data_IF_804535070209
#
_entry.id   IF_804535070209
#
_cell.length_a   1.000
_cell.length_b   1.000
_cell.length_c   1.000
_cell.angle_alpha   90.00
_cell.angle_beta   90.00
_cell.angle_gamma   90.00
#
_symmetry.space_group_name_H-M   'P 1'
#
loop_
_entity.id
_entity.type
_entity.pdbx_description
1 polymer ?
#
# COMPACT_ATOMS: atom_id res chain seq x y z
N UNK A 1 35.54 -5.88 4.08
CA UNK A 1 34.79 -5.68 5.61
C UNK A 1 34.32 -7.29 6.13
N UNK A 2 33.63 -7.21 7.50
CA UNK A 2 33.25 -9.00 7.81
C UNK A 2 32.76 -9.50 6.60
N UNK A 3 33.08 -10.83 6.06
CA UNK A 3 32.49 -11.23 5.29
C UNK A 3 31.14 -11.76 6.22
N UNK A 4 29.72 -11.57 4.98
CA UNK A 4 28.66 -11.89 5.10
C UNK A 4 27.55 -12.92 4.83
N UNK A 5 27.35 -13.51 5.57
CA UNK A 5 26.67 -15.01 5.03
C UNK A 5 25.13 -14.77 4.81
N UNK A 6 24.63 -15.42 3.68
CA UNK A 6 23.30 -15.10 3.46
C UNK A 6 22.54 -16.58 3.42
N UNK A 7 21.93 -17.10 2.95
CA UNK A 7 20.87 -18.47 2.81
C UNK A 7 19.87 -18.29 2.40
N UNK A 8 19.10 -18.94 1.31
CA UNK A 8 17.99 -18.62 0.41
C UNK A 8 17.44 -19.61 0.27
N UNK A 9 16.05 -20.11 0.89
CA UNK A 9 15.79 -21.13 0.34
C UNK A 9 14.28 -21.02 -0.43
N UNK A 10 13.47 -22.41 -1.29
CA UNK A 10 12.61 -21.96 -1.93
C UNK A 10 11.96 -23.12 -2.16
N UNK A 11 10.80 -24.00 -1.66
CA UNK A 11 9.43 -25.14 -1.61
C UNK A 11 8.75 -24.92 -2.53
N UNK A 12 8.12 -25.62 -3.32
CA UNK A 12 7.28 -25.63 -4.41
C UNK A 12 6.41 -27.77 -4.32
N UNK A 13 5.09 -27.45 -3.91
CA UNK A 13 4.56 -28.95 -4.27
C UNK A 13 5.68 -30.12 -4.04
N UNK A 14 6.10 -30.21 -3.07
CA UNK A 14 7.63 -31.22 -2.44
C UNK A 14 8.61 -30.95 -3.14
N UNK A 15 8.87 -30.11 -3.86
CA UNK A 15 10.09 -29.87 -4.54
C UNK A 15 10.67 -28.45 -3.75
N UNK A 16 12.21 -28.43 -3.12
CA UNK A 16 12.81 -27.49 -3.02
C UNK A 16 14.27 -26.99 -3.44
N UNK A 17 14.78 -25.89 -2.77
CA UNK A 17 15.87 -25.69 -3.73
C UNK A 17 16.69 -24.86 -2.70
N UNK A 18 17.98 -24.55 -2.47
CA UNK A 18 18.63 -23.84 -1.61
C UNK A 18 19.43 -22.71 -1.98
N UNK A 19 20.54 -22.23 -2.04
CA UNK A 19 21.54 -21.11 -2.08
C UNK A 19 22.03 -20.64 -1.00
N UNK A 20 23.14 -20.51 -1.10
CA UNK A 20 24.01 -20.14 -0.06
C UNK A 20 25.28 -19.18 -0.58
N UNK A 21 25.22 -17.92 -0.03
CA UNK A 21 26.24 -17.04 -0.57
C UNK A 21 27.14 -16.52 0.75
N UNK A 22 28.81 -16.33 0.35
CA UNK A 22 29.82 -15.76 1.10
C UNK A 22 29.82 -13.94 0.25
N UNK A 23 29.48 -13.07 1.08
CA UNK A 23 29.87 -11.97 0.17
C UNK A 23 30.75 -11.33 1.59
N UNK A 24 31.46 -10.14 0.63
CA UNK A 24 32.84 -8.81 1.24
C UNK A 24 32.33 -7.57 0.41
N UNK A 25 31.68 -7.13 0.81
CA UNK A 25 30.55 -5.79 -0.11
C UNK A 25 29.51 -6.16 -0.77
N UNK A 26 30.11 -5.48 -1.89
CA UNK A 26 29.09 -6.35 -3.35
C UNK A 26 29.17 -7.45 -3.69
N UNK A 27 30.45 -8.09 -3.43
CA UNK A 27 31.05 -9.41 -4.45
C UNK A 27 30.53 -10.11 -3.65
N UNK A 28 30.11 -11.55 -4.02
CA UNK A 28 30.00 -12.52 -3.78
C UNK A 28 31.40 -13.55 -4.06
N UNK A 29 31.79 -13.94 -2.94
CA UNK A 29 33.24 -14.73 -2.62
C UNK A 29 33.41 -16.04 -2.73
N UNK A 30 32.08 -16.70 -2.16
CA UNK A 30 31.84 -18.10 -2.27
C UNK A 30 29.91 -17.69 -2.67
N UNK A 31 29.78 -19.33 -3.66
CA UNK A 31 28.47 -19.66 -3.57
C UNK A 31 28.00 -21.14 -3.84
N UNK A 32 26.88 -21.45 -3.30
CA UNK A 32 26.23 -23.03 -3.63
C UNK A 32 24.78 -22.62 -3.85
N UNK A 33 25.07 -23.62 -5.37
CA UNK A 33 22.96 -23.54 -5.41
C UNK A 33 23.30 -23.84 -6.86
N UNK A 34 22.25 -24.84 -6.90
CA UNK A 34 21.93 -25.69 -8.22
C UNK A 34 21.07 -25.07 -8.40
N UNK A 35 21.38 -25.46 -10.30
CA UNK A 35 19.96 -25.16 -10.96
C UNK A 35 20.72 -23.28 -11.57
N UNK A 36 21.15 -23.00 -11.19
CA UNK A 36 21.45 -21.69 -11.80
C UNK A 36 22.36 -21.68 -13.58
N UNK A 37 21.99 -20.44 -13.75
CA UNK A 37 22.35 -21.03 -14.97
C UNK A 37 24.19 -20.73 -15.29
N UNK A 38 24.42 -20.00 -14.42
CA UNK A 38 26.09 -19.61 -14.07
C UNK A 38 26.59 -20.07 -12.87
N UNK A 39 27.57 -20.02 -12.58
CA UNK A 39 28.49 -19.70 -11.27
C UNK A 39 28.38 -18.17 -10.43
N UNK A 40 28.41 -17.97 -9.10
CA UNK A 40 28.28 -16.82 -8.49
C UNK A 40 29.26 -16.21 -7.84
N UNK A 41 30.52 -16.75 -7.90
CA UNK A 41 31.62 -16.80 -6.98
C UNK A 41 32.32 -15.49 -8.13
N UNK A 42 32.80 -14.77 -7.41
CA UNK A 42 33.62 -13.41 -8.43
C UNK A 42 32.82 -12.77 -9.06
N UNK A 43 31.12 -12.54 -8.88
CA UNK A 43 30.19 -11.79 -8.90
C UNK A 43 29.71 -10.54 -8.50
N UNK A 44 28.93 -9.37 -9.14
CA UNK A 44 28.61 -8.41 -7.90
C UNK A 44 27.25 -8.80 -7.75
N UNK A 45 26.64 -8.08 -6.59
CA UNK A 45 25.38 -8.58 -5.90
C UNK A 45 24.26 -8.12 -7.23
N UNK A 46 24.45 -7.05 -7.88
CA UNK A 46 23.40 -6.63 -9.60
C UNK A 46 23.88 -7.90 -10.27
N UNK A 47 24.78 -8.34 -10.85
CA UNK A 47 25.29 -9.68 -11.31
C UNK A 47 24.03 -10.71 -11.31
N UNK A 48 24.85 -10.82 -10.33
CA UNK A 48 24.21 -12.15 -9.20
C UNK A 48 22.49 -12.16 -9.46
N UNK A 49 21.83 -10.98 -9.07
CA UNK A 49 20.44 -10.22 -9.16
C UNK A 49 19.10 -10.61 -11.13
N UNK A 50 20.59 -10.67 -11.59
CA UNK A 50 20.45 -10.91 -13.01
C UNK A 50 19.98 -12.09 -13.49
N UNK A 51 20.49 -13.23 -12.72
CA UNK A 51 21.08 -14.74 -12.90
C UNK A 51 19.52 -15.03 -12.53
N UNK A 52 19.18 -15.75 -14.23
CA UNK A 52 17.90 -17.43 -14.22
C UNK A 52 18.83 -18.80 -13.49
N UNK A 53 17.84 -19.76 -14.45
CA UNK A 53 17.86 -20.95 -13.84
C UNK A 53 16.36 -21.62 -13.50
N UNK A 54 16.41 -22.74 -12.86
CA UNK A 54 15.17 -23.17 -12.35
C UNK A 54 14.43 -22.48 -11.86
N UNK A 55 13.14 -22.75 -11.62
CA UNK A 55 12.66 -21.48 -10.88
C UNK A 55 12.72 -21.48 -9.50
N UNK A 56 12.56 -22.76 -8.76
CA UNK A 56 13.13 -22.54 -7.35
C UNK A 56 14.54 -22.11 -7.24
N UNK A 57 15.61 -22.60 -8.24
CA UNK A 57 16.63 -22.09 -7.96
C UNK A 57 16.61 -20.17 -7.75
N UNK A 58 16.14 -20.00 -8.72
CA UNK A 58 16.08 -18.18 -8.92
C UNK A 58 15.16 -17.56 -7.45
N UNK A 59 14.09 -18.54 -6.97
CA UNK A 59 13.68 -18.21 -6.07
C UNK A 59 14.42 -18.05 -4.80
N UNK A 60 15.45 -19.45 -4.43
CA UNK A 60 15.94 -19.11 -3.60
C UNK A 60 17.43 -18.02 -3.65
N UNK A 61 17.82 -18.25 -4.48
CA UNK A 61 18.77 -16.99 -5.07
C UNK A 61 18.60 -15.68 -4.79
N UNK A 62 17.35 -15.53 -5.06
CA UNK A 62 16.34 -14.30 -4.49
C UNK A 62 16.16 -13.87 -3.29
N UNK A 63 16.38 -14.78 -2.77
CA UNK A 63 15.89 -15.05 -0.98
C UNK A 63 17.31 -14.44 -0.18
N UNK A 64 18.12 -15.77 -0.77
CA UNK A 64 19.05 -15.36 -0.44
C UNK A 64 20.07 -13.68 -0.49
N UNK A 65 20.06 -13.01 -1.63
CA UNK A 65 20.25 -11.84 -2.24
C UNK A 65 19.36 -10.52 -1.81
N UNK A 66 18.57 -10.61 -1.34
CA UNK A 66 17.82 -9.86 -0.57
C UNK A 66 17.68 -9.57 0.77
N UNK A 67 18.96 -10.23 1.51
CA UNK A 67 18.97 -10.41 3.14
C UNK A 67 20.80 -9.45 3.00
N UNK A 68 21.15 -9.44 1.96
CA UNK A 68 22.64 -8.81 1.87
C UNK A 68 22.87 -8.08 0.67
N UNK A 69 22.05 -7.73 -0.14
CA UNK A 69 21.68 -6.58 -1.02
C UNK A 69 22.35 -5.23 -1.19
N UNK A 70 23.63 -4.95 -1.41
CA UNK A 70 24.26 -3.87 -1.37
C UNK A 70 25.07 -3.52 -2.65
N UNK A 71 24.67 -2.24 -3.18
CA UNK A 71 25.86 -1.91 -4.84
C UNK A 71 26.48 -0.25 -4.58
N UNK A 72 27.35 -0.17 -4.53
CA UNK A 72 28.30 1.41 -4.97
C UNK A 72 27.19 1.85 -5.75
N UNK A 73 27.55 3.38 -5.11
CA UNK A 73 26.40 4.24 -5.76
C UNK A 73 27.01 4.61 -7.15
N UNK A 74 25.70 5.04 -7.97
CA UNK A 74 25.97 5.28 -9.19
C UNK A 74 25.17 6.43 -9.39
N UNK A 75 25.33 7.46 -10.05
CA UNK A 75 24.12 8.50 -10.76
C UNK A 75 23.57 8.06 -11.69
N UNK A 76 22.52 8.46 -11.63
CA UNK A 76 21.40 8.67 -12.32
C UNK A 76 20.53 7.25 -11.97
N UNK A 77 20.96 6.21 -11.31
CA UNK A 77 20.52 4.73 -11.26
C UNK A 77 19.19 4.95 -10.41
N UNK A 78 18.29 4.44 -10.76
CA UNK A 78 16.66 4.44 -9.81
C UNK A 78 16.02 2.83 -9.41
N UNK A 79 16.15 2.56 -8.06
CA UNK A 79 14.96 1.69 -8.10
C UNK A 79 14.27 1.84 -8.05
N UNK A 80 13.25 0.66 -8.69
CA UNK A 80 12.14 0.89 -9.61
C UNK A 80 10.91 -0.65 -8.84
N UNK A 81 10.21 0.44 -7.90
CA UNK A 81 8.99 -0.48 -7.07
C UNK A 81 8.02 -1.59 -8.09
N UNK A 82 8.47 -2.66 -7.88
CA UNK A 82 7.63 -3.75 -8.76
C UNK A 82 6.74 -4.58 -8.15
N UNK A 83 5.15 -4.24 -8.72
CA UNK A 83 4.32 -5.22 -8.36
C UNK A 83 4.24 -6.23 -8.79
N UNK A 84 4.60 -6.67 -10.08
CA UNK A 84 4.11 -7.61 -11.27
C UNK A 84 3.27 -7.40 -12.37
N UNK A 85 2.61 -6.16 -11.73
CA UNK A 85 1.34 -5.36 -12.50
C UNK A 85 2.03 -4.90 -14.15
N UNK A 86 1.01 -4.39 -14.87
CA UNK A 86 1.39 -3.34 -15.85
C UNK A 86 2.52 -1.96 -15.61
N UNK A 87 1.53 -1.30 -14.58
CA UNK A 87 2.37 -0.13 -14.20
C UNK A 87 3.28 0.32 -13.86
N UNK A 88 4.18 -0.89 -13.05
CA UNK A 88 5.83 -1.17 -12.19
C UNK A 88 6.25 -1.92 -13.59
N UNK A 89 5.77 -2.21 -14.67
CA UNK A 89 6.28 -2.28 -15.66
C UNK A 89 6.80 -1.80 -16.84
N UNK A 90 5.70 -0.78 -17.11
CA UNK A 90 6.33 0.59 -17.44
C UNK A 90 6.79 1.60 -17.05
N UNK A 91 6.57 1.62 -15.55
CA UNK A 91 7.80 2.49 -14.88
C UNK A 91 9.45 1.71 -15.07
N UNK A 92 9.46 0.36 -14.79
CA UNK A 92 10.42 -0.01 -15.56
C UNK A 92 11.10 0.00 -16.69
N UNK A 93 10.20 -0.07 -17.59
CA UNK A 93 10.61 0.26 -18.97
C UNK A 93 11.48 1.87 -19.18
N UNK A 94 10.82 2.64 -18.83
CA UNK A 94 11.36 3.92 -18.68
C UNK A 94 12.75 4.10 -17.97
N UNK A 95 13.03 3.44 -16.58
CA UNK A 95 14.14 4.06 -15.74
C UNK A 95 15.10 2.70 -16.48
N UNK A 96 14.98 1.79 -17.16
CA UNK A 96 15.92 0.83 -17.77
C UNK A 96 17.09 2.33 -19.05
N UNK A 97 18.23 1.73 -19.31
CA UNK A 97 19.05 0.23 -18.50
C UNK A 97 19.29 1.01 -16.92
N UNK A 98 19.31 1.57 -16.63
CA UNK A 98 20.23 2.22 -15.44
C UNK A 98 19.03 2.04 -14.12
N UNK A 99 18.14 0.85 -13.94
CA UNK A 99 17.45 0.66 -13.31
C UNK A 99 17.68 -0.38 -12.00
N UNK A 100 17.05 -0.79 -11.20
CA UNK A 100 17.11 -1.86 -10.19
C UNK A 100 15.75 -2.12 -9.88
N UNK A 101 15.18 -3.39 -10.28
CA UNK A 101 13.84 -3.82 -9.99
C UNK A 101 13.92 -4.20 -8.66
N UNK A 102 12.71 -3.68 -7.59
CA UNK A 102 12.44 -4.16 -6.05
C UNK A 102 10.70 -4.76 -6.23
N UNK A 103 10.90 -6.21 -5.71
CA UNK A 103 9.49 -6.73 -4.89
C UNK A 103 9.39 -6.93 -3.45
N UNK A 104 8.32 -6.20 -3.15
CA UNK A 104 8.45 -6.69 -1.57
C UNK A 104 7.19 -7.37 -1.27
N UNK A 105 7.85 -8.72 0.02
CA UNK A 105 7.01 -9.56 -0.07
C UNK A 105 6.59 -9.90 1.13
N UNK A 106 5.13 -9.20 1.03
CA UNK A 106 4.06 -8.97 2.32
C UNK A 106 3.49 -10.35 2.23
N UNK A 107 3.77 -10.80 3.98
CA UNK A 107 2.33 -11.48 4.18
C UNK A 107 1.20 -11.59 4.04
N UNK A 108 0.66 -12.89 3.91
CA UNK A 108 -0.73 -13.08 3.07
C UNK A 108 -1.32 -14.33 4.24
N UNK A 109 -2.34 -14.13 4.29
CA UNK A 109 -3.26 -15.19 5.66
C UNK A 109 -3.35 -16.63 4.79
N UNK A 110 -2.65 -17.53 5.69
CA UNK A 110 -2.32 -18.93 5.32
C UNK A 110 -3.74 -19.53 4.85
N UNK A 111 -4.50 -18.86 5.87
CA UNK A 111 -6.36 -19.38 5.95
C UNK A 111 -7.30 -18.48 5.03
N UNK A 112 -6.67 -17.79 3.83
CA UNK A 112 -7.15 -16.91 3.10
C UNK A 112 -7.37 -17.50 1.46
N UNK A 113 -8.09 -16.55 1.16
CA UNK A 113 -8.87 -17.00 -0.38
C UNK A 113 -7.35 -16.99 -0.97
N UNK A 114 -7.43 -17.60 -2.17
CA UNK A 114 -6.29 -17.84 -3.20
C UNK A 114 -5.13 -16.62 -3.34
N UNK A 115 -3.88 -17.17 -3.03
CA UNK A 115 -3.36 -16.00 -2.99
C UNK A 115 -2.66 -15.14 -4.54
N UNK A 116 -2.93 -15.55 -5.35
CA UNK A 116 -2.81 -15.52 -6.93
C UNK A 116 -3.33 -14.23 -6.76
N UNK A 117 -4.57 -13.50 -6.36
CA UNK A 117 -4.96 -12.49 -6.62
C UNK A 117 -4.26 -10.97 -5.66
N UNK A 118 -3.18 -11.34 -4.92
CA UNK A 118 -2.58 -10.57 -4.17
C UNK A 118 -1.40 -10.12 -5.34
N UNK A 119 -1.04 -8.47 -4.72
CA UNK A 119 0.04 -7.56 -5.84
C UNK A 119 1.67 -8.21 -4.72
N UNK A 120 1.76 -9.18 -3.75
CA UNK A 120 2.82 -9.61 -3.47
C UNK A 120 3.12 -10.91 -3.23
N UNK A 121 1.78 -11.91 -4.46
CA UNK A 121 2.23 -13.04 -4.94
C UNK A 121 3.17 -13.48 -4.94
N UNK A 122 3.27 -14.91 -4.87
CA UNK A 122 4.70 -15.27 -5.69
C UNK A 122 4.21 -14.95 -6.97
N UNK A 123 3.67 -15.49 -7.93
CA UNK A 123 3.40 -15.29 -8.90
C UNK A 123 3.53 -13.71 -9.48
N UNK A 124 3.14 -13.07 -8.57
CA UNK A 124 3.69 -11.72 -8.78
C UNK A 124 4.72 -11.19 -8.61
N UNK A 125 5.88 -11.67 -7.67
CA UNK A 125 7.15 -11.62 -7.69
C UNK A 125 7.80 -12.21 -8.85
N UNK A 126 7.07 -13.27 -8.86
CA UNK A 126 7.75 -14.35 -10.06
C UNK A 126 7.62 -13.12 -11.50
N UNK A 127 6.74 -12.94 -11.43
CA UNK A 127 6.71 -11.89 -13.17
C UNK A 127 7.37 -10.51 -12.69
N UNK A 128 7.73 -9.80 -11.85
CA UNK A 128 8.17 -8.93 -11.19
C UNK A 128 10.07 -8.86 -11.79
N UNK A 129 10.17 -10.18 -11.36
CA UNK A 129 11.54 -10.45 -11.62
C UNK A 129 11.77 -11.01 -13.38
N UNK A 130 10.80 -11.46 -13.77
CA UNK A 130 10.79 -11.53 -15.38
C UNK A 130 10.99 -10.54 -16.37
N UNK A 131 9.96 -9.61 -15.74
CA UNK A 131 9.92 -7.92 -16.64
C UNK A 131 11.12 -7.49 -16.13
N UNK A 132 12.00 -7.63 -15.21
CA UNK A 132 13.19 -7.33 -15.14
C UNK A 132 14.22 -8.17 -15.70
N UNK A 133 14.07 -9.33 -15.89
CA UNK A 133 15.47 -10.06 -16.71
C UNK A 133 15.06 -10.04 -17.80
N UNK A 134 13.80 -9.60 -18.80
CA UNK A 134 13.58 -9.37 -20.16
C UNK A 134 13.39 -8.38 -20.34
N UNK A 135 14.57 -7.17 -19.65
CA UNK A 135 14.95 -6.03 -19.78
C UNK A 135 16.77 -5.91 -19.71
N UNK A 136 17.14 -7.04 -19.07
CA UNK A 136 18.29 -7.34 -18.81
C UNK A 136 18.94 -6.54 -17.71
N UNK A 137 17.53 -5.86 -16.48
CA UNK A 137 18.08 -5.57 -15.31
C UNK A 137 17.77 -6.50 -14.14
N UNK A 138 18.65 -6.05 -12.85
CA UNK A 138 18.44 -7.08 -11.56
C UNK A 138 17.16 -6.64 -11.06
N UNK A 139 17.10 -7.65 -10.58
CA UNK A 139 15.49 -7.76 -9.61
C UNK A 139 16.12 -8.00 -8.36
N UNK A 140 15.82 -7.27 -7.18
CA UNK A 140 15.66 -8.20 -5.73
C UNK A 140 14.40 -8.14 -5.16
N UNK A 141 13.75 -9.05 -4.01
CA UNK A 141 12.92 -8.84 -3.44
C UNK A 141 13.41 -9.05 -1.86
N UNK A 142 12.77 -8.10 -1.18
CA UNK A 142 13.05 -7.67 -0.11
C UNK A 142 11.54 -8.71 0.78
N UNK A 143 12.12 -9.88 1.63
CA UNK A 143 11.52 -10.63 2.84
C UNK A 143 10.83 -9.12 3.55
N UNK A 144 9.56 -9.32 3.88
CA UNK A 144 9.00 -8.05 4.96
C UNK A 144 7.33 -8.37 5.65
N UNK A 145 7.53 -9.64 5.40
CA UNK A 145 6.24 -10.42 5.73
C UNK A 145 5.75 -10.23 7.33
N UNK A 146 6.82 -10.71 8.41
CA UNK A 146 6.71 -10.52 9.63
C UNK A 146 6.46 -8.53 10.23
N UNK A 147 7.70 -7.96 9.47
CA UNK A 147 6.98 -6.43 9.80
C UNK A 147 5.30 -5.83 9.00
N UNK A 148 5.32 -6.25 8.13
CA UNK A 148 4.03 -6.03 7.45
C UNK A 148 2.95 -6.36 8.04
N UNK A 149 3.26 -7.67 8.89
CA UNK A 149 1.98 -8.20 9.77
C UNK A 149 2.09 -7.21 10.74
N UNK A 150 3.14 -6.93 11.36
CA UNK A 150 3.06 -6.47 12.89
C UNK A 150 2.81 -5.02 12.68
N UNK A 151 2.65 -4.25 12.17
CA UNK A 151 3.04 -2.78 10.85
C UNK A 151 1.67 -2.52 11.15
N UNK A 152 0.68 -3.24 10.09
CA UNK A 152 -0.35 -3.19 9.14
C UNK A 152 -1.41 -4.00 9.21
N UNK A 153 -1.22 -5.56 9.31
CA UNK A 153 -2.43 -6.29 9.47
C UNK A 153 -2.61 -6.25 10.73
N UNK A 154 -1.93 -6.50 12.06
CA UNK A 154 -2.39 -6.22 13.50
C UNK A 154 -2.69 -4.77 14.11
N UNK A 155 -2.20 -4.21 13.29
CA UNK A 155 -3.56 -3.03 14.13
C UNK A 155 -4.54 -2.34 13.14
N UNK A 156 -4.46 -2.97 11.89
CA UNK A 156 -5.79 -3.27 11.24
C UNK A 156 -7.08 -3.83 12.00
N UNK A 157 -6.61 -5.13 12.50
CA UNK A 157 -7.43 -5.78 13.50
C UNK A 157 -7.83 -5.30 14.37
N UNK A 158 -7.19 -4.90 15.16
CA UNK A 158 -7.03 -3.83 16.64
C UNK A 158 -7.59 -2.68 16.74
N UNK A 159 -7.89 -2.30 15.63
CA UNK A 159 -8.82 -0.83 15.12
C UNK A 159 -10.18 -1.62 14.81
N UNK A 160 -10.50 -2.04 14.43
CA UNK A 160 -11.61 -2.80 14.33
C UNK A 160 -12.25 -3.33 15.76
N UNK A 161 -11.70 -3.88 16.49
CA UNK A 161 -11.50 -4.47 17.83
C UNK A 161 -11.79 -3.68 18.62
N UNK A 162 -11.47 -1.94 18.55
CA UNK A 162 -11.47 -0.83 19.24
C UNK A 162 -12.84 0.10 18.41
N UNK A 163 -13.71 -0.63 17.64
CA UNK A 163 -14.45 0.20 16.72
C UNK A 163 -14.48 1.24 15.57
N UNK A 164 -13.24 0.99 15.43
CA UNK A 164 -12.83 2.02 14.36
C UNK A 164 -13.06 1.56 13.46
N UNK A 165 -12.51 2.55 11.87
CA UNK A 165 -12.42 1.78 10.02
C UNK A 165 -11.23 2.15 9.68
N UNK A 166 -10.04 1.46 10.43
CA UNK A 166 -8.82 1.75 9.71
C UNK A 166 -8.32 1.47 8.53
N UNK A 167 -7.55 2.55 7.52
CA UNK A 167 -7.45 2.89 6.11
C UNK A 167 -5.94 1.60 6.10
N UNK A 168 -5.94 0.19 6.10
CA UNK A 168 -4.50 -0.23 6.04
C UNK A 168 -3.68 0.62 4.92
N UNK A 169 -4.55 0.41 3.96
CA UNK A 169 -3.36 1.26 2.64
C UNK A 169 -2.33 2.52 2.78
N UNK A 170 -3.57 3.60 3.65
CA UNK A 170 -2.54 4.80 4.22
C UNK A 170 -1.47 4.48 4.64
N UNK A 171 -1.46 3.39 5.52
CA UNK A 171 -0.40 3.53 6.50
C UNK A 171 0.56 2.73 6.00
N UNK A 172 0.22 1.65 5.13
CA UNK A 172 1.08 0.87 4.10
C UNK A 172 1.99 1.52 3.31
N UNK A 173 1.20 2.78 2.87
CA UNK A 173 2.16 3.35 1.81
C UNK A 173 2.99 4.47 2.75
N UNK A 174 2.37 5.02 3.66
CA UNK A 174 3.06 6.20 4.51
C UNK A 174 4.40 5.49 4.92
N UNK A 175 4.18 4.99 5.87
CA UNK A 175 5.08 4.65 7.25
C UNK A 175 5.97 3.53 6.77
N UNK A 176 5.51 2.31 5.78
CA UNK A 176 6.24 1.31 5.79
C UNK A 176 6.69 0.63 4.64
N UNK A 177 5.85 1.40 3.26
CA UNK A 177 6.16 0.49 2.10
C UNK A 177 7.43 2.11 1.55
N UNK A 178 7.28 2.96 1.37
CA UNK A 178 7.89 4.07 1.17
C UNK A 178 9.00 4.05 2.10
N UNK A 179 9.36 4.01 3.21
CA UNK A 179 10.59 3.50 3.61
C UNK A 179 11.21 2.52 3.49
N UNK A 180 10.78 1.49 3.63
CA UNK A 180 11.26 -0.06 3.10
C UNK A 180 12.37 0.41 1.88
N UNK A 181 11.42 0.59 0.98
CA UNK A 181 11.86 1.14 -0.14
C UNK A 181 13.21 2.43 -0.33
N UNK A 182 12.99 3.56 0.15
CA UNK A 182 13.26 4.52 0.08
C UNK A 182 15.09 3.47 1.05
N UNK A 183 14.83 3.07 2.09
CA UNK A 183 16.02 2.59 2.77
C UNK A 183 16.60 1.70 1.60
N UNK A 184 15.83 1.02 1.07
CA UNK A 184 16.44 -0.30 -0.05
C UNK A 184 17.24 0.31 -1.59
N UNK A 185 16.66 1.59 -1.86
CA UNK A 185 17.10 2.59 -3.11
C UNK A 185 18.76 3.17 -2.23
N UNK A 186 18.98 3.47 -1.02
CA UNK A 186 20.01 3.92 -0.26
C UNK A 186 20.93 3.06 -0.57
N UNK A 187 20.88 1.29 0.22
CA UNK A 187 21.68 0.34 -0.14
C UNK A 187 22.17 -0.10 -1.22
N UNK A 188 21.34 0.22 -2.69
CA UNK A 188 21.13 -0.36 -3.96
C UNK A 188 22.09 0.95 -4.66
N UNK A 189 22.65 2.13 -3.95
CA UNK A 189 23.11 2.68 -4.73
C UNK A 189 22.50 3.75 -5.90
N UNK A 190 20.93 3.33 -5.38
CA UNK A 190 20.12 4.14 -5.95
C UNK A 190 19.84 5.88 -5.65
N UNK A 191 19.67 6.83 -6.78
CA UNK A 191 19.84 7.84 -6.64
C UNK A 191 18.46 8.95 -6.33
N UNK A 192 17.36 8.06 -6.94
CA UNK A 192 16.26 7.84 -7.26
C UNK A 192 14.95 6.51 -6.73
N UNK A 193 13.62 7.15 -6.19
CA UNK A 193 12.82 5.60 -5.97
C UNK A 193 12.04 6.24 -7.38
N UNK A 194 11.21 5.16 -8.20
CA UNK A 194 10.49 5.16 -8.92
C UNK A 194 9.08 4.27 -8.56
N UNK A 195 8.07 4.61 -9.03
CA UNK A 195 7.14 3.76 -8.63
C UNK A 195 5.95 4.24 -9.42
N UNK A 196 4.86 3.16 -9.42
CA UNK A 196 4.08 3.27 -10.69
C UNK A 196 2.97 4.02 -10.32
N UNK A 197 2.92 4.57 -9.31
CA UNK A 197 1.81 5.36 -8.83
C UNK A 197 1.12 6.65 -10.01
N UNK A 198 -0.54 6.86 -9.90
CA UNK A 198 -0.49 7.64 -10.74
C UNK A 198 -1.32 9.07 -9.95
N UNK A 199 0.46 9.67 -9.91
CA UNK A 199 0.34 10.99 -8.64
C UNK A 199 1.34 11.79 -9.62
N UNK A 200 1.07 13.16 -9.19
CA UNK A 200 2.15 14.27 -9.94
C UNK A 200 3.23 14.72 -8.42
N UNK A 201 4.61 15.07 -9.00
CA UNK A 201 5.28 15.94 -7.85
C UNK A 201 4.83 17.62 -8.57
N UNK A 202 4.33 18.22 -7.35
CA UNK A 202 4.02 19.19 -7.56
C UNK A 202 4.64 20.61 -6.92
N UNK A 203 5.32 21.64 -7.35
CA UNK A 203 5.80 22.52 -6.49
C UNK A 203 4.97 23.56 -5.85
N UNK A 204 4.22 23.81 -4.59
CA UNK A 204 3.55 24.79 -3.91
C UNK A 204 4.60 25.68 -2.95
N UNK A 205 4.39 27.29 -2.81
CA UNK A 205 5.15 27.62 -1.49
C UNK A 205 6.92 26.92 -1.44
N UNK A 206 7.03 26.63 -2.64
CA UNK A 206 8.38 26.50 -2.64
C UNK A 206 8.94 24.98 -1.79
N UNK A 207 8.09 24.49 -1.61
CA UNK A 207 7.98 23.33 -1.31
C UNK A 207 7.24 21.86 -2.42
N UNK A 208 8.07 20.61 -2.75
CA UNK A 208 7.75 19.61 -3.54
C UNK A 208 6.23 18.94 -2.75
N UNK A 209 5.41 19.08 -2.97
CA UNK A 209 4.36 18.07 -2.76
C UNK A 209 3.39 17.01 -3.76
N UNK A 210 2.66 15.89 -3.36
CA UNK A 210 2.07 14.88 -3.97
C UNK A 210 0.96 15.59 -4.65
N UNK A 211 0.39 15.71 -5.68
CA UNK A 211 -0.34 16.34 -7.01
C UNK A 211 -1.26 15.09 -7.61
N UNK A 212 -2.29 15.52 -7.65
CA UNK A 212 -3.57 14.52 -8.83
C UNK A 212 -2.52 14.45 -9.85
N UNK A 213 -2.88 13.48 -10.59
CA UNK A 213 -2.90 12.43 -11.47
C UNK A 213 -3.68 13.21 -12.42
N UNK A 214 -3.23 13.20 -13.83
CA UNK A 214 -4.22 13.60 -15.08
C UNK A 214 -4.97 12.67 -15.13
N UNK A 215 -5.30 11.25 -15.15
CA UNK A 215 -6.35 10.68 -14.71
C UNK A 215 -7.04 10.47 -13.73
N UNK A 216 -8.34 11.24 -13.51
CA UNK A 216 -8.87 11.37 -12.24
C UNK A 216 -9.42 9.96 -12.12
N UNK A 217 -9.61 9.25 -12.50
CA UNK A 217 -10.22 7.68 -12.25
C UNK A 217 -9.08 6.70 -11.56
N UNK A 218 -8.01 7.03 -11.89
CA UNK A 218 -6.86 6.70 -11.48
C UNK A 218 -6.31 7.30 -10.49
N UNK A 219 -6.39 8.77 -10.29
CA UNK A 219 -5.67 9.34 -8.90
C UNK A 219 -5.24 8.65 -7.56
N UNK A 220 -4.15 8.64 -7.44
CA UNK A 220 -3.81 7.91 -6.25
C UNK A 220 -3.08 8.84 -4.95
N UNK A 221 -3.20 9.75 -5.37
CA UNK A 221 -2.68 11.24 -4.69
C UNK A 221 -3.36 11.10 -3.31
N UNK A 222 -4.73 10.31 -2.79
CA UNK A 222 -4.88 10.39 -2.04
C UNK A 222 -4.33 9.32 -0.71
N UNK A 223 -4.02 8.34 -1.94
CA UNK A 223 -3.38 6.80 -1.04
C UNK A 223 -1.93 7.31 -0.72
N UNK A 224 -1.35 8.34 -1.20
CA UNK A 224 0.30 8.93 -1.09
C UNK A 224 0.16 10.09 -0.25
N UNK A 225 -1.12 10.94 0.24
CA UNK A 225 -1.12 11.64 1.41
C UNK A 225 -0.32 12.16 2.31
N UNK A 226 -0.42 10.91 2.86
CA UNK A 226 0.79 11.04 3.87
C UNK A 226 1.80 11.16 4.05
N UNK A 227 2.35 10.83 2.56
CA UNK A 227 3.98 11.07 2.58
C UNK A 227 4.71 12.27 2.66
N UNK A 228 5.59 12.04 3.02
CA UNK A 228 6.52 12.72 3.57
C UNK A 228 7.21 13.73 2.03
N UNK A 229 6.71 15.14 2.18
CA UNK A 229 7.61 16.14 1.32
C UNK A 229 9.05 16.06 1.36
N UNK A 230 9.31 15.80 2.00
CA UNK A 230 10.63 15.34 2.28
C UNK A 230 11.85 14.16 1.20
N UNK A 231 10.75 13.56 1.21
CA UNK A 231 11.15 11.94 0.13
C UNK A 231 11.01 12.73 -1.12
N UNK A 232 10.33 14.18 -1.70
CA UNK A 232 9.45 13.75 -3.06
C UNK A 232 11.28 14.39 -4.14
N UNK A 233 12.26 14.81 -3.28
CA UNK A 233 13.09 14.88 -3.92
C UNK A 233 14.00 14.18 -4.78
N UNK A 234 13.87 12.40 -3.85
CA UNK A 234 14.28 11.31 -4.70
C UNK A 234 13.31 10.30 -4.93
N UNK A 235 11.84 10.67 -4.96
CA UNK A 235 11.07 9.99 -5.59
C UNK A 235 10.50 10.43 -7.29
N UNK A 236 10.31 9.27 -7.77
CA UNK A 236 9.49 9.74 -9.38
C UNK A 236 8.03 8.93 -9.44
N UNK A 237 7.15 9.50 -9.75
CA UNK A 237 5.76 8.68 -10.33
C UNK A 237 6.12 8.90 -11.77
N UNK A 238 5.94 8.21 -13.09
CA UNK A 238 6.36 8.45 -14.13
C UNK A 238 5.44 8.52 -14.83
N UNK A 239 4.17 7.60 -14.26
CA UNK A 239 2.40 7.79 -14.89
C UNK A 239 1.66 8.51 -14.48
N UNK A 240 2.17 10.11 -13.71
CA UNK A 240 1.28 11.01 -12.94
C UNK A 240 0.63 12.05 -14.27
N UNK A 241 1.30 11.46 -15.57
CA UNK A 241 1.12 12.64 -16.72
C UNK A 241 0.24 12.18 -17.56
N UNK A 242 -0.50 10.68 -17.36
CA UNK A 242 -0.45 9.47 -17.91
C UNK A 242 -2.14 9.00 -17.66
N UNK A 243 -3.18 8.78 -18.81
CA UNK A 243 -4.38 7.77 -18.88
C UNK A 243 -3.57 6.34 -18.35
N UNK A 244 -4.77 5.69 -17.84
CA UNK A 244 -4.29 4.28 -17.76
C UNK A 244 -3.88 3.40 -19.10
N UNK A 245 -5.03 4.45 -19.94
CA UNK A 245 -5.25 3.50 -21.53
C UNK A 245 -3.62 3.80 -22.19
N UNK A 246 -3.31 5.06 -22.39
CA UNK A 246 -2.11 5.27 -22.54
C UNK A 246 -1.13 4.48 -21.92
N UNK A 247 -1.27 4.03 -20.36
CA UNK A 247 -0.42 3.62 -19.99
C UNK A 247 -0.21 1.66 -20.53
N UNK A 248 -1.43 1.51 -20.78
CA UNK A 248 -1.61 0.07 -21.52
C UNK A 248 -0.84 -0.27 -22.96
N UNK A 249 -1.67 1.03 -23.55
CA UNK A 249 -1.00 1.29 -24.32
C UNK A 249 0.85 1.62 -25.04
N UNK A 250 1.02 1.32 -24.49
CA UNK A 250 2.66 1.70 -24.15
C UNK A 250 3.03 0.32 -23.60
N UNK A 251 2.68 -0.51 -22.68
CA UNK A 251 3.10 -1.90 -22.28
C UNK A 251 2.94 -2.36 -23.77
N UNK A 252 1.86 -2.57 -24.73
CA UNK A 252 1.67 -3.40 -25.77
C UNK A 252 2.23 -3.20 -26.72
N UNK A 253 2.82 -1.85 -26.65
CA UNK A 253 4.00 -1.49 -27.83
C UNK A 253 5.33 -1.97 -27.96
N UNK A 254 5.83 -1.88 -26.16
CA UNK A 254 6.84 -2.59 -25.69
C UNK A 254 7.37 -4.24 -26.14
N UNK A 255 5.63 -4.88 -26.29
CA UNK A 255 5.78 -6.21 -25.81
C UNK A 255 6.08 -6.34 -24.58
N UNK A 256 5.33 -6.03 -23.31
CA UNK A 256 5.50 -6.46 -22.16
C UNK A 256 4.48 -7.74 -21.38
N UNK A 257 4.73 -8.75 -21.41
CA UNK A 257 4.02 -9.71 -21.29
C UNK A 257 2.26 -9.49 -19.91
N UNK A 258 2.80 -7.94 -19.18
CA UNK A 258 2.66 -7.44 -17.82
C UNK A 258 0.76 -7.22 -18.61
N UNK A 259 1.14 -6.73 -20.18
CA UNK A 259 0.13 -5.93 -20.74
C UNK A 259 -1.71 -6.57 -20.64
N UNK A 260 -1.81 -7.96 -20.40
CA UNK A 260 -3.33 -8.81 -20.29
C UNK A 260 -3.61 -8.56 -18.93
N UNK A 261 -2.45 -8.26 -17.66
CA UNK A 261 -2.94 -8.76 -16.50
C UNK A 261 -3.57 -7.77 -15.65
N UNK A 262 -4.72 -8.92 -14.77
CA UNK A 262 -6.01 -8.00 -13.94
C UNK A 262 -5.23 -7.20 -12.87
N UNK A 263 -5.92 -6.09 -13.10
CA UNK A 263 -5.24 -5.09 -11.70
C UNK A 263 -5.60 -5.69 -9.99
N UNK A 264 -5.26 -5.76 -9.25
CA UNK A 264 -4.94 -6.16 -7.96
C UNK A 264 -6.31 -5.09 -7.40
N UNK A 265 -7.31 -5.32 -6.47
CA UNK A 265 -8.56 -4.52 -6.12
C UNK A 265 -8.78 -5.04 -4.89
N UNK A 266 -8.63 -3.78 -4.03
CA UNK A 266 -8.52 -4.11 -2.48
C UNK A 266 -7.47 -4.28 -1.59
N UNK A 267 -7.42 -4.13 -0.12
CA UNK A 267 -6.26 -4.23 0.26
C UNK A 267 -5.64 -5.77 0.29
N UNK A 268 -3.97 -5.87 0.29
CA UNK A 268 -3.56 -6.84 -0.28
C UNK A 268 -3.58 -8.20 0.63
N UNK A 269 -3.91 -7.81 1.55
CA UNK A 269 -3.54 -9.01 2.78
C UNK A 269 -5.12 -9.64 2.60
N UNK A 270 -6.37 -9.10 2.05
CA UNK A 270 -7.39 -9.74 2.21
C UNK A 270 -8.01 -10.73 0.76
N UNK A 271 -6.63 -10.56 -0.08
CA UNK A 271 -6.99 -11.15 -1.38
C UNK A 271 -8.32 -11.55 -2.02
N UNK A 272 -9.18 -10.27 -2.11
CA UNK A 272 -10.69 -9.97 -2.87
C UNK A 272 -11.29 -10.84 -1.78
N UNK A 273 -11.07 -11.25 -0.47
CA UNK A 273 -11.86 -11.69 0.54
C UNK A 273 -12.93 -10.66 1.35
N UNK A 274 -14.37 -10.99 1.95
CA UNK A 274 -14.46 -10.40 3.28
C UNK A 274 -13.53 -10.07 4.31
N UNK A 275 -13.25 -9.35 4.34
CA UNK A 275 -12.66 -8.41 5.79
C UNK A 275 -13.33 -8.97 7.09
N UNK A 276 -14.85 -9.10 7.12
CA UNK A 276 -15.29 -9.64 8.13
C UNK A 276 -14.73 -10.90 8.28
N UNK A 277 -14.82 -12.38 7.81
CA UNK A 277 -14.08 -13.55 7.60
C UNK A 277 -12.88 -13.63 7.98
N UNK A 278 -12.02 -12.48 7.36
CA UNK A 278 -10.60 -12.77 7.65
C UNK A 278 -10.26 -11.84 9.45
N UNK A 279 -11.33 -10.95 9.96
CA UNK A 279 -11.18 -10.68 11.21
C UNK A 279 -11.63 -11.83 11.82
N UNK A 280 -12.33 -12.88 11.89
CA UNK A 280 -12.25 -13.80 12.56
C UNK A 280 -11.83 -14.65 12.30
N UNK A 281 -10.83 -15.01 11.36
CA UNK A 281 -9.63 -15.94 11.25
C UNK A 281 -8.53 -15.08 12.42
N UNK A 282 -8.61 -14.03 12.69
CA UNK A 282 -7.50 -13.20 13.32
C UNK A 282 -7.87 -13.02 14.20
N UNK A 283 -9.19 -13.79 15.17
CA UNK A 283 -9.36 -13.98 16.22
C UNK A 283 -11.09 -13.34 17.00
N UNK A 284 -11.38 -12.47 15.92
CA UNK A 284 -12.49 -11.71 16.66
C UNK A 284 -13.49 -12.96 16.56
N UNK A 285 -13.55 -12.98 17.78
CA UNK A 285 -15.20 -14.07 17.65
C UNK A 285 -16.74 -13.28 17.70
N UNK A 286 -17.77 -13.85 16.81
CA UNK A 286 -19.18 -13.54 16.48
C UNK A 286 -19.76 -13.37 18.09
N UNK A 287 -20.03 -12.27 18.46
CA UNK A 287 -20.70 -12.01 19.84
C UNK A 287 -22.03 -11.69 19.75
N UNK A 288 -22.80 -11.93 19.95
CA UNK A 288 -24.58 -11.36 19.72
C UNK A 288 -24.21 -9.60 20.88
N UNK A 289 -24.96 -8.91 19.77
CA UNK A 289 -25.18 -7.42 20.01
C UNK A 289 -26.42 -6.64 19.70
N UNK A 290 -27.17 -5.74 19.96
CA UNK A 290 -28.21 -5.08 19.76
C UNK A 290 -27.88 -3.71 18.82
N UNK A 291 -28.69 -4.02 17.97
CA UNK A 291 -29.39 -3.02 16.94
C UNK A 291 -30.12 -2.38 17.21
N UNK A 292 -29.75 -0.36 17.97
CA UNK A 292 -30.19 0.13 18.88
C UNK A 292 -30.78 1.66 17.99
N UNK A 293 -31.73 2.44 18.26
CA UNK A 293 -31.95 3.52 17.32
C UNK A 293 -31.10 4.76 17.95
N UNK A 294 -31.10 5.83 17.68
CA UNK A 294 -30.30 7.05 18.42
C UNK A 294 -31.26 7.51 20.42
N UNK A 295 -32.06 7.10 20.29
CA UNK A 295 -32.89 7.06 21.80
C UNK A 295 -32.48 5.43 22.27
N UNK A 296 -31.86 4.61 21.74
CA UNK A 296 -31.61 3.54 23.03
C UNK A 296 -32.54 2.55 22.75
N UNK A 297 -33.69 1.95 21.51
CA UNK A 297 -34.57 1.22 21.54
C UNK A 297 -33.95 0.15 20.43
N UNK A 298 -34.00 -0.97 21.04
CA UNK A 298 -33.57 -2.20 20.58
C UNK A 298 -33.96 -2.39 19.33
N UNK A 299 -33.54 -2.41 18.07
CA UNK A 299 -34.50 -2.56 16.56
C UNK A 299 -34.78 -3.98 16.21
N UNK A 300 -33.17 -4.56 16.63
CA UNK A 300 -33.25 -6.00 16.10
C UNK A 300 -31.64 -6.72 16.93
N UNK A 301 -30.78 -7.78 16.37
CA UNK A 301 -29.78 -8.17 17.24
C UNK A 301 -28.87 -8.43 15.54
N UNK A 302 -27.25 -8.46 15.93
CA UNK A 302 -26.06 -9.13 15.44
C UNK A 302 -24.86 -9.38 15.98
N UNK A 303 -24.46 -10.51 15.07
CA UNK A 303 -23.21 -10.76 15.52
C UNK A 303 -21.95 -10.39 15.55
N UNK A 304 -21.47 -9.33 16.34
CA UNK A 304 -20.49 -8.39 16.71
C UNK A 304 -20.55 -6.97 15.80
N UNK A 305 -20.01 -5.95 16.40
CA UNK A 305 -20.17 -4.75 16.17
C UNK A 305 -18.94 -4.08 15.13
N UNK A 306 -18.14 -5.36 15.25
CA UNK A 306 -17.17 -5.17 14.38
C UNK A 306 -17.42 -5.28 12.52
N UNK A 307 -18.58 -6.05 12.46
CA UNK A 307 -18.78 -6.54 11.18
C UNK A 307 -19.76 -5.30 10.37
N UNK A 308 -19.74 -4.09 11.15
CA UNK A 308 -20.61 -2.61 10.45
C UNK A 308 -19.33 -1.72 10.55
N UNK A 309 -19.70 -0.90 9.69
CA UNK A 309 -19.09 0.21 9.48
C UNK A 309 -19.96 1.54 9.43
N UNK A 310 -19.30 2.48 10.11
CA UNK A 310 -20.60 4.07 9.74
C UNK A 310 -20.44 3.87 8.14
N UNK A 311 -21.89 4.59 8.30
CA UNK A 311 -22.27 4.46 6.94
C UNK A 311 -23.17 3.61 5.88
N UNK A 312 -22.65 2.31 6.82
CA UNK A 312 -23.56 0.81 6.19
C UNK A 312 -25.00 0.95 5.94
N UNK A 313 -25.56 0.76 4.95
CA UNK A 313 -27.14 0.71 5.22
C UNK A 313 -27.60 -0.72 4.75
N UNK A 314 -26.82 -1.75 3.55
CA UNK A 314 -27.04 -2.89 3.45
C UNK A 314 -26.64 -3.98 4.76
N UNK A 315 -27.53 -5.11 4.96
CA UNK A 315 -27.48 -5.93 5.46
C UNK A 315 -27.16 -5.33 7.39
N UNK A 316 -27.95 -4.86 7.81
CA UNK A 316 -28.87 -4.36 8.91
C UNK A 316 -29.38 -5.33 9.85
N UNK A 317 -30.32 -5.80 8.80
CA UNK A 317 -31.22 -7.02 9.24
C UNK A 317 -32.54 -7.06 10.26
N UNK A 318 -32.64 -5.59 10.13
CA UNK A 318 -33.71 -4.69 11.07
C UNK A 318 -35.36 -4.09 9.66
N UNK A 319 -36.02 -4.67 10.03
CA UNK A 319 -37.40 -3.45 9.40
C UNK A 319 -37.38 -2.41 10.10
N UNK A 320 -37.87 -1.25 9.59
CA UNK A 320 -37.98 0.20 10.14
C UNK A 320 -38.78 0.74 8.90
N UNK A 321 -39.88 1.87 9.02
CA UNK A 321 -40.10 2.80 7.92
C UNK A 321 -39.86 3.52 7.63
N UNK A 322 -38.51 3.50 7.46
CA UNK A 322 -37.41 4.07 6.86
C UNK A 322 -36.37 4.12 6.66
N UNK A 323 -35.23 4.25 5.49
CA UNK A 323 -34.07 3.67 5.77
C UNK A 323 -32.85 4.10 6.67
N UNK A 324 -32.47 3.29 7.34
CA UNK A 324 -31.46 3.03 8.29
C UNK A 324 -29.86 3.05 7.83
N UNK A 325 -29.19 3.79 8.45
CA UNK A 325 -27.93 3.26 8.22
C UNK A 325 -27.03 3.45 9.57
N UNK A 326 -25.95 2.87 9.71
CA UNK A 326 -25.05 2.59 10.82
C UNK A 326 -24.39 3.82 10.82
N UNK A 327 -24.90 4.75 12.11
CA UNK A 327 -24.04 6.11 12.67
C UNK A 327 -22.86 5.63 13.45
N UNK A 328 -22.84 4.73 14.22
CA UNK A 328 -21.74 4.22 14.89
C UNK A 328 -21.53 3.11 15.46
N UNK A 329 -20.45 2.36 15.83
CA UNK A 329 -20.38 0.97 16.67
C UNK A 329 -19.99 1.27 18.23
N UNK A 330 -20.41 0.37 19.21
CA UNK A 330 -20.22 0.76 19.86
C UNK A 330 -19.15 -0.88 20.93
N UNK A 331 -17.70 -0.69 21.05
CA UNK A 331 -17.24 -1.73 20.83
C UNK A 331 -17.65 -1.81 22.90
N UNK A 332 -17.83 -1.03 23.60
CA UNK A 332 -17.75 -1.51 25.35
C UNK A 332 -19.36 -2.19 25.35
N UNK A 333 -20.46 -1.99 24.64
CA UNK A 333 -21.91 -2.39 24.76
C UNK A 333 -22.06 -3.47 23.58
N UNK A 334 -20.89 -3.99 23.01
CA UNK A 334 -21.32 -4.22 21.81
C UNK A 334 -22.45 -3.99 20.60
N UNK A 335 -22.73 -2.76 20.73
CA UNK A 335 -24.25 -2.33 19.84
C UNK A 335 -23.58 -1.11 18.90
N UNK A 336 -24.60 -1.40 17.84
CA UNK A 336 -24.84 -0.93 16.53
C UNK A 336 -26.03 -0.11 16.97
N UNK A 337 -25.68 1.29 16.54
CA UNK A 337 -26.09 2.23 16.61
C UNK A 337 -26.61 3.03 14.85
N UNK A 338 -27.94 2.92 15.21
CA UNK A 338 -28.35 3.30 13.69
C UNK A 338 -29.47 4.09 13.84
N UNK A 339 -29.24 5.36 12.60
CA UNK A 339 -30.49 6.23 12.58
C UNK A 339 -30.46 6.64 10.85
N UNK A 340 -31.63 7.95 10.48
CA UNK A 340 -31.43 8.21 9.44
C UNK A 340 -30.19 8.82 8.75
N UNK A 341 -30.09 8.93 7.40
CA UNK A 341 -28.85 9.22 6.61
C UNK A 341 -28.15 10.50 6.77
N UNK A 342 -29.25 11.40 7.59
CA UNK A 342 -28.89 12.86 7.99
C UNK A 342 -28.41 13.07 9.27
N UNK A 343 -28.50 11.96 10.35
CA UNK A 343 -27.34 11.85 11.18
C UNK A 343 -25.74 11.42 11.31
N UNK A 344 -25.76 10.94 9.57
CA UNK A 344 -24.45 10.79 9.37
C UNK A 344 -23.57 12.10 8.71
N UNK A 345 -24.31 13.31 8.59
CA UNK A 345 -23.84 14.51 8.63
C UNK A 345 -22.62 15.25 8.82
N UNK A 346 -22.00 15.09 8.91
CA UNK A 346 -20.26 15.65 9.26
C UNK A 346 -20.13 17.30 9.17
N UNK A 347 -20.29 18.17 9.84
CA UNK A 347 -19.70 19.87 9.50
C UNK A 347 -18.26 19.90 10.25
N UNK A 348 -17.78 19.37 11.01
CA UNK A 348 -16.51 19.26 11.38
C UNK A 348 -15.59 18.10 11.38
N UNK A 349 -14.35 18.08 11.37
CA UNK A 349 -13.70 16.87 11.59
C UNK A 349 -12.21 17.42 11.99
N UNK A 350 -11.84 16.78 12.67
CA UNK A 350 -10.37 16.66 13.53
C UNK A 350 -9.51 15.24 13.20
N UNK A 351 -8.31 16.01 12.83
CA UNK A 351 -7.21 14.78 11.98
C UNK A 351 -6.09 15.26 12.98
N UNK A 352 -5.07 13.76 13.51
CA UNK A 352 -4.04 13.79 13.67
C UNK A 352 -3.40 13.78 12.52
N UNK A 353 -2.23 15.04 12.39
CA UNK A 353 -1.30 14.84 11.00
C UNK A 353 -0.86 16.34 10.98
N UNK A 354 -0.34 16.73 9.94
CA UNK A 354 0.67 17.78 9.60
C UNK A 354 -0.26 18.41 8.37
N UNK A 355 0.13 20.00 8.48
CA UNK A 355 0.21 20.45 7.02
C UNK A 355 1.25 20.77 6.40
N UNK A 356 1.44 20.47 5.25
CA UNK A 356 2.64 20.40 4.68
C UNK A 356 3.00 21.84 3.73
N UNK A 357 2.06 22.76 3.82
CA UNK A 357 1.48 23.87 3.30
C UNK A 357 1.10 24.85 3.95
N UNK A 358 0.89 26.36 3.94
CA UNK A 358 -0.07 26.94 4.94
C UNK A 358 -1.42 26.92 3.99
N UNK A 359 -2.58 26.74 4.56
CA UNK A 359 -3.79 27.19 3.69
C UNK A 359 -4.88 26.99 5.28
N UNK A 360 -5.70 28.58 4.32
CA UNK A 360 -7.26 28.72 5.53
C UNK A 360 -8.14 28.02 5.02
N UNK A 361 -7.94 27.58 3.65
CA UNK A 361 -9.25 26.78 2.43
C UNK A 361 -8.81 26.01 1.59
N UNK A 362 -9.55 25.09 1.16
CA UNK A 362 -8.85 23.79 0.31
C UNK A 362 -10.36 22.56 0.63
N UNK A 363 -9.80 21.93 -0.40
CA UNK A 363 -10.62 20.99 -0.26
C UNK A 363 -10.47 19.22 0.34
N UNK A 364 -11.01 19.40 1.42
CA UNK A 364 -11.06 17.79 2.11
C UNK A 364 -11.68 16.52 1.57
N UNK A 365 -10.80 15.80 1.04
CA UNK A 365 -11.29 14.30 0.78
C UNK A 365 -11.01 13.16 2.31
N UNK A 366 -12.21 12.61 2.17
CA UNK A 366 -12.38 12.36 4.24
C UNK A 366 -12.64 10.49 3.67
N UNK A 367 -12.33 10.09 2.30
CA UNK A 367 -12.41 8.99 2.11
C UNK A 367 -12.27 8.72 0.47
N UNK A 368 -11.22 7.61 -0.03
CA UNK A 368 -10.56 7.32 -1.10
C UNK A 368 -11.61 7.46 -2.30
N UNK A 369 -12.88 6.86 -2.12
CA UNK A 369 -14.33 7.23 -3.82
C UNK A 369 -14.89 8.30 -3.00
N UNK A 370 -15.07 8.93 -2.22
CA UNK A 370 -15.48 10.32 -2.14
C UNK A 370 -15.61 11.53 -2.93
N UNK A 371 -16.30 12.27 -2.96
CA UNK A 371 -15.85 14.06 -3.64
C UNK A 371 -15.40 14.59 -2.58
N UNK A 372 -14.30 15.28 -3.08
CA UNK A 372 -13.75 16.35 -1.96
C UNK A 372 -14.94 17.53 -1.27
N UNK A 373 -14.51 17.95 -0.59
CA UNK A 373 -15.58 19.14 0.27
C UNK A 373 -14.86 20.50 0.88
N UNK A 374 -15.47 21.22 0.15
CA UNK A 374 -14.43 22.49 0.31
C UNK A 374 -14.63 22.46 2.30
N UNK A 375 -13.58 23.11 2.69
CA UNK A 375 -12.95 23.28 3.94
C UNK A 375 -12.71 24.39 4.27
N UNK A 376 -12.89 24.93 5.42
CA UNK A 376 -11.78 26.31 6.15
C UNK A 376 -11.32 25.63 7.01
N UNK A 377 -9.76 25.27 6.86
CA UNK A 377 -8.75 24.59 7.54
C UNK A 377 -8.16 25.62 9.08
N UNK A 378 -8.17 24.94 10.20
CA UNK A 378 -7.24 25.80 11.19
C UNK A 378 -6.35 24.34 11.60
N UNK A 379 -5.21 24.97 12.00
CA UNK A 379 -4.33 24.26 12.01
C UNK A 379 -4.06 24.51 14.01
N UNK A 380 -3.58 22.92 14.05
CA UNK A 380 -3.65 22.75 15.73
C UNK A 380 -2.00 21.81 16.12
N UNK A 381 -1.77 22.08 17.25
CA UNK A 381 -0.55 21.16 17.60
C UNK A 381 -0.58 19.53 17.22
N UNK A 382 -0.11 19.31 16.62
CA UNK A 382 -0.14 17.66 15.97
C UNK A 382 -1.28 17.29 14.66
N UNK A 383 -1.71 18.91 14.43
CA UNK A 383 -3.10 18.40 13.17
C UNK A 383 -3.67 19.59 12.61
N UNK A 384 -4.68 18.86 12.42
CA UNK A 384 -5.78 20.05 11.80
C UNK A 384 -7.43 19.69 12.10
N UNK A 385 -7.72 20.72 12.20
CA UNK A 385 -9.13 20.93 12.16
C UNK A 385 -10.10 21.41 11.00
N UNK A 386 -11.05 21.27 10.05
CA UNK A 386 -11.70 21.22 9.28
C UNK A 386 -12.99 21.69 9.73
N UNK A 387 -13.68 23.33 8.89
CA UNK A 387 -15.35 23.19 9.05
C UNK A 387 -15.39 23.23 7.38
N UNK A 388 -16.48 22.29 7.35
CA UNK A 388 -16.83 21.53 6.06
C UNK A 388 -17.91 23.09 5.65
N UNK A 389 -17.99 23.18 4.19
CA UNK A 389 -19.14 23.96 3.58
C UNK A 389 -20.03 23.68 3.28
N UNK A 390 -19.84 22.23 3.24
CA UNK A 390 -21.53 21.33 2.99
C UNK A 390 -21.22 19.86 3.75
N UNK A 391 -21.97 19.32 4.19
CA UNK A 391 -21.89 18.35 5.29
C UNK A 391 -21.60 17.03 4.55
N UNK A 392 -20.05 16.85 5.16
CA UNK A 392 -19.87 15.31 4.45
C UNK A 392 -20.34 13.83 5.22
N UNK A 393 -21.12 13.38 4.44
CA UNK A 393 -21.81 11.71 5.33
C UNK A 393 -20.05 10.74 5.55
N UNK A 394 -21.15 9.90 6.40
CA UNK A 394 -20.28 9.00 6.66
C UNK A 394 -18.78 9.18 6.75
N UNK A 395 -18.22 9.65 7.27
CA UNK A 395 -16.58 10.23 8.01
C UNK A 395 -16.84 9.04 8.99
N UNK A 396 -15.45 8.26 9.11
CA UNK A 396 -15.36 7.59 9.98
C UNK A 396 -13.84 8.01 10.86
N UNK A 397 -13.64 7.87 12.53
CA UNK A 397 -12.34 7.94 12.73
C UNK A 397 -11.80 6.31 12.39
N UNK A 398 -10.15 7.06 12.14
CA UNK A 398 -9.09 5.84 11.37
C UNK A 398 -9.23 6.13 9.81
N UNK A 399 -10.21 6.79 9.73
CA UNK A 399 -9.65 7.06 8.06
C UNK A 399 -8.52 8.34 7.76
N UNK A 400 -8.55 8.71 6.43
CA UNK A 400 -7.46 10.19 6.32
C UNK A 400 -8.17 11.44 5.84
N UNK A 401 -8.36 12.18 6.14
CA UNK A 401 -8.54 13.59 5.93
C UNK A 401 -7.02 13.52 5.35
N UNK A 402 -7.25 14.19 3.40
CA UNK A 402 -6.38 14.54 2.72
C UNK A 402 -6.63 15.64 2.34
N UNK A 403 -6.24 17.13 2.21
CA UNK A 403 -6.31 18.10 2.21
C UNK A 403 -5.77 18.78 0.80
N UNK A 404 -6.42 19.25 0.16
CA UNK A 404 -5.71 19.64 -1.42
C UNK A 404 -6.34 21.15 -1.69
N UNK A 405 -4.83 22.06 -1.88
CA UNK A 405 -4.89 23.00 -2.65
C UNK A 405 -5.30 22.86 -4.60
N UNK A 406 -5.72 23.18 -5.00
CA UNK A 406 -5.88 23.01 -6.39
C UNK A 406 -6.08 21.54 -7.01
N UNK A 407 -4.47 21.14 -7.01
CA UNK A 407 -4.08 19.33 -7.01
C UNK A 407 -3.31 19.46 -6.57
N UNK A 408 -2.43 20.06 -5.31
CA UNK A 408 -1.62 19.78 -4.39
C UNK A 408 -2.41 19.19 -3.45
N UNK A 409 -1.68 18.35 -2.71
CA UNK A 409 -1.70 17.78 -1.17
C UNK A 409 -1.01 18.32 -0.05
N UNK A 410 -1.66 19.17 0.66
CA UNK A 410 -1.14 20.02 1.41
C UNK A 410 -1.19 20.27 2.79
N UNK A 411 -2.06 19.21 2.91
CA UNK A 411 -1.56 18.26 4.69
C UNK A 411 -2.69 16.85 4.40
N UNK A 412 -2.59 16.50 5.42
CA UNK A 412 -3.00 14.96 5.41
C UNK A 412 -2.86 14.50 7.63
N UNK A 413 -4.18 13.93 7.80
CA UNK A 413 -4.09 12.90 9.06
C UNK A 413 -5.08 12.22 8.94
N UNK A 414 -5.20 11.45 9.94
CA UNK A 414 -5.63 10.66 11.09
C UNK A 414 -7.11 10.87 11.17
N UNK A 415 -8.11 10.67 10.88
CA UNK A 415 -9.38 11.57 11.54
C UNK A 415 -9.41 11.11 12.81
N UNK A 416 -9.63 11.96 14.02
CA UNK A 416 -9.59 11.30 15.27
C UNK A 416 -11.02 11.57 15.83
N UNK A 417 -11.87 13.01 15.38
CA UNK A 417 -12.98 13.11 15.81
C UNK A 417 -13.77 13.74 14.64
N UNK A 418 -15.42 13.25 14.49
CA UNK A 418 -16.37 13.48 13.42
C UNK A 418 -17.27 14.54 14.61
N UNK A 419 -17.76 15.52 14.12
CA UNK A 419 -19.18 16.13 14.86
C UNK A 419 -20.18 17.13 13.31
#
# INVERSE_FOLDING_TARGET
MAIVHAFGDATRDGEWAAVRLAVDGEHIVEADGDGLERPLAGSTLLEAATVGGAPLAVDALAAAVGQVFVATPESGRAAVAMSGGVDSAVTLLRAAPNAIGVTLRLWQDPAGPSAERACCSPDAVRAARAACHALGVPHVTLDLREEFKETVVDPFAAGYAAGDTPNPCARCNGDFRFDALLAFSERAGAETLWTGHYARIVERHGQLLVGRAVDAEKDQSYMLATLDPAVLERVRFPLGDQTKEETRAEAARAGLAAATRAESQEACFLAGGDYRTFLERQGLSPATGDIVDEGGHVLGRHDGYWRFTPGQRRGLGVAAGRPLHVLRTDPGTNAVVVGPREALAATRVEADGRLYAPVERGEAKLRYRSDPVAARVYASNGGFSLELETPASAVATGQIAALYDGDAVVGAGVVTRVQ
#
